data_IF_865793360634
#
_entry.id   IF_865793360634
#
_cell.length_a   1.000
_cell.length_b   1.000
_cell.length_c   1.000
_cell.angle_alpha   90.00
_cell.angle_beta   90.00
_cell.angle_gamma   90.00
#
_symmetry.space_group_name_H-M   'P 1'
#
loop_
_entity.id
_entity.type
_entity.pdbx_description
1 polymer ?
#
# COMPACT_ATOMS: atom_id res chain seq x y z
N UNK A 1 -23.54 13.67 9.71
CA UNK A 1 -22.78 12.71 8.80
C UNK A 1 -21.89 13.40 7.88
N UNK A 2 -20.52 13.88 8.43
CA UNK A 2 -19.30 14.46 7.84
C UNK A 2 -18.77 13.15 7.17
N UNK A 3 -18.75 14.34 6.01
CA UNK A 3 -18.10 13.54 5.19
C UNK A 3 -15.91 13.33 5.24
N UNK A 4 -15.52 12.92 5.15
CA UNK A 4 -13.97 12.65 5.26
C UNK A 4 -13.56 13.77 3.88
N UNK A 5 -12.57 14.97 4.25
CA UNK A 5 -11.94 15.57 3.41
C UNK A 5 -10.39 15.08 3.53
N UNK A 6 -10.42 14.46 2.19
CA UNK A 6 -9.06 14.05 1.53
C UNK A 6 -7.89 14.65 0.98
N UNK A 7 -6.66 14.98 1.11
CA UNK A 7 -6.28 16.27 0.12
C UNK A 7 -6.07 15.69 -1.36
N UNK A 8 -6.40 17.06 -2.01
CA UNK A 8 -5.96 16.10 -3.44
C UNK A 8 -4.58 16.21 -4.21
N UNK A 9 -4.74 15.07 -4.70
CA UNK A 9 -3.08 14.91 -5.34
C UNK A 9 -2.90 15.36 -6.69
N UNK A 10 -2.36 16.23 -6.79
CA UNK A 10 -1.98 17.09 -7.86
C UNK A 10 -1.83 15.82 -9.40
N UNK A 11 -2.37 16.21 -10.17
CA UNK A 11 -3.15 15.87 -11.65
C UNK A 11 -1.85 16.07 -12.36
N UNK A 12 -1.02 15.05 -12.95
CA UNK A 12 0.01 15.51 -14.04
C UNK A 12 -0.52 15.11 -15.29
N UNK A 13 -0.71 15.89 -16.47
CA UNK A 13 -0.97 15.67 -17.98
C UNK A 13 -0.41 14.62 -18.45
N UNK A 14 -1.39 13.31 -18.82
CA UNK A 14 -0.71 12.64 -19.89
C UNK A 14 -0.16 13.05 -21.13
N UNK A 15 0.04 13.06 -21.72
CA UNK A 15 0.34 13.03 -22.92
C UNK A 15 0.87 14.31 -24.17
N UNK A 16 2.14 14.85 -24.46
CA UNK A 16 2.55 14.77 -25.97
C UNK A 16 3.23 15.74 -25.91
N UNK A 17 5.04 14.81 -26.18
CA UNK A 17 5.29 15.64 -27.55
C UNK A 17 6.69 15.02 -26.73
N UNK A 18 7.58 14.23 -27.27
CA UNK A 18 9.08 13.84 -27.42
C UNK A 18 9.63 15.29 -28.09
N UNK A 19 10.52 15.77 -27.14
CA UNK A 19 11.61 16.58 -27.17
C UNK A 19 12.93 16.25 -26.60
N UNK A 20 13.90 15.41 -27.25
CA UNK A 20 15.09 14.83 -27.07
C UNK A 20 16.43 16.24 -26.14
N UNK A 21 16.12 16.41 -25.17
CA UNK A 21 17.04 16.96 -24.37
C UNK A 21 18.74 16.23 -24.43
N UNK A 22 19.18 16.28 -25.58
CA UNK A 22 20.82 16.68 -25.54
C UNK A 22 21.30 15.89 -24.51
N UNK A 23 21.81 14.55 -24.93
CA UNK A 23 23.09 14.29 -23.75
C UNK A 23 24.40 14.77 -25.09
N UNK A 24 25.43 15.23 -23.72
CA UNK A 24 26.64 16.25 -24.78
C UNK A 24 27.27 14.70 -25.40
N UNK A 25 27.05 14.39 -26.48
CA UNK A 25 27.80 13.48 -27.69
C UNK A 25 29.39 14.47 -27.83
N UNK A 26 30.28 13.89 -26.84
CA UNK A 26 31.54 14.29 -26.91
C UNK A 26 31.95 13.87 -28.61
N UNK A 27 32.51 15.11 -29.53
CA UNK A 27 32.35 15.21 -30.66
C UNK A 27 33.39 14.63 -31.43
N UNK A 28 32.74 12.85 -31.74
CA UNK A 28 34.15 12.48 -33.20
C UNK A 28 33.52 13.50 -34.38
N UNK A 29 34.52 13.92 -34.78
CA UNK A 29 35.16 14.23 -36.40
C UNK A 29 36.11 13.91 -36.64
N UNK A 30 36.29 13.88 -38.22
CA UNK A 30 36.31 12.43 -38.97
C UNK A 30 37.63 12.68 -40.04
N UNK A 31 39.38 12.14 -39.68
CA UNK A 31 39.71 12.36 -40.99
C UNK A 31 40.47 10.99 -41.05
N UNK A 32 39.68 10.48 -42.07
CA UNK A 32 39.77 9.57 -42.78
C UNK A 32 40.26 10.59 -43.66
N UNK A 33 41.86 10.37 -44.45
CA UNK A 33 42.52 10.54 -45.24
C UNK A 33 43.68 10.69 -45.37
N UNK A 34 44.63 9.53 -44.63
CA UNK A 34 46.17 9.86 -45.22
C UNK A 34 46.35 8.17 -45.60
N UNK A 35 45.94 7.12 -46.77
CA UNK A 35 46.85 6.11 -47.27
C UNK A 35 48.09 6.99 -47.85
N UNK A 36 49.05 7.14 -47.18
CA UNK A 36 50.02 7.67 -47.83
C UNK A 36 50.84 6.54 -48.41
N UNK A 37 50.60 5.46 -49.05
CA UNK A 37 51.51 4.29 -49.50
C UNK A 37 52.67 5.48 -49.97
N UNK A 38 54.14 5.58 -49.10
CA UNK A 38 55.18 5.82 -49.00
C UNK A 38 56.00 5.72 -50.03
N UNK A 39 56.02 5.28 -51.09
CA UNK A 39 57.05 4.19 -51.93
C UNK A 39 57.67 5.47 -53.46
N UNK A 40 58.79 6.10 -53.68
CA UNK A 40 59.44 6.04 -54.04
C UNK A 40 59.67 8.07 -54.23
N UNK A 41 61.24 8.61 -54.59
CA UNK A 41 62.19 8.31 -54.52
C UNK A 41 63.36 9.44 -54.34
N UNK A 42 64.16 9.54 -53.61
CA UNK A 42 65.55 10.43 -53.57
C UNK A 42 65.68 12.17 -53.24
N UNK A 43 66.51 12.48 -53.30
CA UNK A 43 67.88 12.12 -52.85
C UNK A 43 68.55 13.16 -52.20
N UNK A 44 69.55 12.54 -51.09
CA UNK A 44 70.52 13.47 -50.31
C UNK A 44 71.66 13.22 -49.87
N UNK A 45 72.64 13.22 -50.44
CA UNK A 45 74.52 12.94 -50.36
C UNK A 45 75.30 13.01 -48.52
N UNK A 46 74.82 11.75 -48.19
CA UNK A 46 75.58 11.58 -47.19
C UNK A 46 76.06 10.44 -47.05
N UNK A 47 77.44 9.97 -46.75
CA UNK A 47 78.32 8.77 -47.02
C UNK A 47 77.39 7.90 -45.69
N UNK A 48 76.42 7.19 -46.24
CA UNK A 48 75.81 6.10 -45.59
C UNK A 48 75.11 4.75 -46.51
N UNK A 49 76.32 4.19 -46.23
CA UNK A 49 75.76 2.76 -47.17
C UNK A 49 74.65 2.08 -47.62
N UNK A 50 73.83 1.90 -48.43
CA UNK A 50 73.24 1.63 -48.87
C UNK A 50 72.58 0.02 -48.62
N UNK A 51 72.03 0.35 -47.64
CA UNK A 51 71.52 -1.60 -46.89
C UNK A 51 71.47 -2.38 -48.13
N UNK A 52 71.94 -3.70 -47.82
CA UNK A 52 71.68 -4.55 -49.47
C UNK A 52 70.21 -5.13 -49.64
N UNK A 53 69.91 -5.94 -50.49
CA UNK A 53 68.21 -5.64 -50.59
C UNK A 53 68.21 -6.61 -50.07
N UNK A 54 68.75 -7.59 -49.37
CA UNK A 54 68.70 -8.59 -47.95
C UNK A 54 68.17 -8.53 -46.96
N UNK A 55 68.87 -7.15 -46.74
CA UNK A 55 68.77 -6.60 -45.51
C UNK A 55 67.39 -5.29 -45.31
N UNK A 56 66.97 -4.88 -46.77
CA UNK A 56 66.01 -4.30 -46.79
C UNK A 56 64.39 -5.65 -46.64
N UNK A 57 65.06 -6.53 -47.30
CA UNK A 57 63.90 -7.52 -46.79
C UNK A 57 63.60 -8.12 -45.73
N UNK A 58 64.88 -8.41 -44.89
CA UNK A 58 64.54 -8.60 -43.73
C UNK A 58 63.93 -7.61 -42.71
N UNK A 59 64.38 -6.69 -43.21
CA UNK A 59 63.68 -5.32 -41.85
C UNK A 59 61.93 -5.24 -42.46
N UNK A 60 61.40 -5.97 -43.76
CA UNK A 60 60.16 -5.80 -44.00
C UNK A 60 59.80 -7.43 -43.31
N UNK A 61 60.32 -8.56 -43.55
CA UNK A 61 59.76 -9.87 -42.68
C UNK A 61 59.66 -9.43 -41.23
N UNK A 62 60.97 -8.94 -40.73
CA UNK A 62 61.01 -8.58 -38.96
C UNK A 62 59.55 -7.89 -38.68
N UNK A 63 59.60 -6.55 -39.64
CA UNK A 63 58.04 -5.76 -39.32
C UNK A 63 56.65 -6.51 -39.40
N UNK A 64 56.65 -7.02 -40.47
CA UNK A 64 55.04 -7.71 -40.70
C UNK A 64 55.21 -9.02 -39.48
N UNK A 65 56.17 -9.28 -38.76
CA UNK A 65 56.29 -10.30 -37.92
C UNK A 65 55.49 -9.97 -36.80
N UNK A 66 56.00 -8.53 -36.47
CA UNK A 66 55.83 -7.60 -35.23
C UNK A 66 54.50 -7.54 -35.20
N UNK A 67 53.84 -6.87 -36.42
CA UNK A 67 52.71 -6.10 -36.72
C UNK A 67 51.28 -7.78 -36.72
N UNK A 68 51.95 -9.20 -37.13
CA UNK A 68 51.03 -10.05 -36.77
C UNK A 68 50.57 -10.57 -35.62
N UNK A 69 52.04 -10.71 -34.60
CA UNK A 69 51.96 -10.71 -33.39
C UNK A 69 50.90 -9.66 -32.30
N UNK A 70 51.61 -8.33 -32.85
CA UNK A 70 50.05 -7.37 -32.10
C UNK A 70 49.00 -7.64 -32.51
N UNK A 71 48.78 -8.03 -33.77
CA UNK A 71 46.98 -8.19 -33.73
C UNK A 71 46.97 -9.64 -33.31
N UNK A 72 47.33 -10.80 -33.24
CA UNK A 72 46.81 -11.50 -32.35
C UNK A 72 46.97 -11.97 -31.08
N UNK A 73 47.53 -10.56 -30.71
CA UNK A 73 47.68 -10.52 -29.23
C UNK A 73 46.46 -9.51 -28.85
N UNK A 74 45.69 -8.60 -29.71
CA UNK A 74 44.46 -7.81 -29.78
C UNK A 74 43.32 -8.63 -30.26
N UNK A 75 43.37 -9.57 -30.72
CA UNK A 75 42.28 -10.86 -31.13
C UNK A 75 42.17 -11.88 -29.83
N UNK A 76 43.18 -11.74 -28.94
CA UNK A 76 43.47 -13.04 -27.79
C UNK A 76 42.44 -12.24 -27.00
N UNK A 77 42.94 -10.29 -26.84
CA UNK A 77 42.11 -10.04 -25.71
C UNK A 77 40.45 -9.18 -26.15
N UNK A 78 40.04 -9.60 -27.64
CA UNK A 78 39.01 -9.16 -28.44
C UNK A 78 38.23 -10.47 -27.35
N UNK A 79 38.73 -11.64 -27.86
CA UNK A 79 38.29 -12.90 -27.08
C UNK A 79 37.96 -12.95 -25.93
N UNK A 80 38.78 -12.78 -25.48
CA UNK A 80 38.39 -12.78 -23.73
C UNK A 80 37.50 -11.37 -23.36
N UNK A 81 36.74 -10.77 -23.83
CA UNK A 81 36.09 -9.69 -23.84
C UNK A 81 34.73 -10.41 -24.61
N UNK A 82 34.73 -11.07 -25.07
CA UNK A 82 33.44 -11.80 -25.97
C UNK A 82 33.06 -12.69 -24.64
N UNK A 83 33.90 -13.49 -24.49
CA UNK A 83 33.64 -14.54 -23.28
C UNK A 83 33.10 -13.87 -21.91
N UNK A 84 33.33 -13.03 -21.61
CA UNK A 84 33.64 -12.01 -20.27
C UNK A 84 31.65 -11.42 -20.70
N UNK A 85 31.28 -10.99 -21.90
CA UNK A 85 30.11 -10.35 -22.31
C UNK A 85 29.38 -11.16 -22.31
N UNK A 86 29.75 -12.76 -22.99
CA UNK A 86 28.74 -13.57 -23.20
C UNK A 86 28.32 -14.51 -21.52
N UNK A 87 29.08 -14.47 -20.85
CA UNK A 87 29.16 -15.03 -19.09
C UNK A 87 28.04 -13.68 -18.55
N UNK A 88 28.37 -12.34 -18.63
CA UNK A 88 27.23 -11.53 -17.96
C UNK A 88 26.22 -11.48 -18.55
N UNK A 89 25.53 -11.77 -20.27
CA UNK A 89 24.39 -11.79 -20.67
C UNK A 89 24.01 -13.13 -20.16
N UNK A 90 24.09 -13.93 -19.80
CA UNK A 90 24.05 -15.53 -19.17
C UNK A 90 23.12 -14.99 -17.97
N UNK A 91 24.56 -14.36 -16.95
CA UNK A 91 24.52 -14.13 -15.27
C UNK A 91 22.73 -12.88 -15.91
N UNK A 92 22.69 -11.99 -16.52
CA UNK A 92 21.79 -11.17 -16.54
C UNK A 92 20.50 -11.92 -16.66
N UNK A 93 20.58 -12.80 -17.67
CA UNK A 93 19.49 -13.22 -17.96
C UNK A 93 18.57 -14.17 -16.76
N UNK A 94 19.95 -14.81 -15.82
CA UNK A 94 19.08 -15.41 -15.00
C UNK A 94 18.65 -14.74 -13.46
N UNK A 95 19.01 -13.13 -13.58
CA UNK A 95 18.83 -12.33 -12.52
C UNK A 95 17.57 -11.93 -13.30
N UNK A 96 17.22 -11.85 -14.62
CA UNK A 96 15.84 -10.89 -15.05
C UNK A 96 14.72 -12.31 -14.66
N UNK A 97 15.17 -13.64 -14.89
CA UNK A 97 14.11 -14.72 -14.62
C UNK A 97 14.04 -14.90 -13.68
N UNK A 98 14.67 -14.63 -12.61
CA UNK A 98 15.15 -14.61 -10.63
C UNK A 98 13.68 -13.78 -10.28
N UNK A 99 14.01 -12.55 -11.05
CA UNK A 99 13.37 -11.40 -11.02
C UNK A 99 11.57 -11.15 -11.08
N UNK A 100 11.00 -11.94 -12.01
CA UNK A 100 9.69 -12.33 -13.48
C UNK A 100 9.23 -13.35 -11.83
N UNK A 101 10.02 -14.42 -11.65
CA UNK A 101 9.63 -15.70 -10.72
C UNK A 101 9.19 -14.61 -9.42
N UNK A 102 10.20 -14.19 -8.80
CA UNK A 102 9.98 -13.57 -7.23
C UNK A 102 8.93 -11.86 -7.84
N UNK A 103 8.56 -11.69 -9.09
CA UNK A 103 7.13 -10.77 -9.06
C UNK A 103 6.23 -11.63 -8.93
N UNK A 104 5.78 -12.59 -9.95
CA UNK A 104 4.95 -13.06 -10.08
C UNK A 104 4.73 -14.17 -8.91
N UNK A 105 5.38 -14.21 -7.92
CA UNK A 105 5.12 -14.78 -6.45
C UNK A 105 4.64 -13.23 -5.72
N UNK A 106 5.28 -12.47 -5.83
CA UNK A 106 4.61 -11.56 -5.21
C UNK A 106 3.25 -11.21 -5.52
N UNK A 107 2.75 -11.11 -6.85
CA UNK A 107 1.31 -11.20 -7.23
C UNK A 107 0.43 -12.19 -6.66
N UNK A 108 1.04 -13.11 -6.71
CA UNK A 108 0.34 -14.45 -6.18
C UNK A 108 -0.15 -14.40 -4.81
N UNK A 109 0.76 -13.56 -4.31
CA UNK A 109 0.27 -13.23 -2.38
C UNK A 109 -0.43 -12.20 -2.43
N UNK A 110 0.25 -10.85 -3.28
CA UNK A 110 -1.14 -9.87 -3.14
C UNK A 110 -2.72 -10.43 -3.28
N UNK A 111 -2.82 -11.29 -4.49
CA UNK A 111 -4.32 -11.64 -4.72
C UNK A 111 -4.48 -12.41 -3.65
N UNK A 112 -3.65 -13.38 -3.28
CA UNK A 112 -4.30 -13.98 -1.51
C UNK A 112 -4.59 -13.67 -0.50
N UNK A 113 -3.81 -12.32 -0.32
CA UNK A 113 -3.92 -11.41 1.05
C UNK A 113 -5.12 -10.66 0.90
N UNK A 114 -5.46 -10.33 -0.74
CA UNK A 114 -6.98 -9.68 -0.81
C UNK A 114 -8.16 -10.08 -0.35
N UNK A 115 -7.78 -11.70 -1.12
CA UNK A 115 -9.27 -12.52 -0.74
C UNK A 115 -9.12 -13.14 0.73
N UNK A 116 -8.27 -13.12 1.09
CA UNK A 116 -8.25 -13.27 3.00
C UNK A 116 -8.90 -11.65 3.72
N UNK A 117 -8.74 -10.52 2.90
CA UNK A 117 -8.82 -9.13 3.58
C UNK A 117 -10.41 -9.32 3.03
N UNK A 118 -10.92 -9.20 2.10
CA UNK A 118 -12.36 -9.61 1.66
C UNK A 118 -13.33 -10.95 2.55
N UNK A 119 -12.48 -12.11 2.58
CA UNK A 119 -13.04 -12.66 4.12
C UNK A 119 -13.55 -12.23 4.99
N UNK A 120 -12.40 -11.67 5.46
CA UNK A 120 -12.35 -11.14 7.02
C UNK A 120 -13.24 -9.90 6.98
N UNK A 121 -13.61 -9.13 6.13
CA UNK A 121 -14.44 -8.09 6.26
C UNK A 121 -15.67 -8.46 6.27
N UNK A 122 -15.79 -9.78 5.48
CA UNK A 122 -17.74 -10.26 5.58
C UNK A 122 -17.67 -10.75 6.94
N UNK A 123 -16.85 -11.46 7.35
CA UNK A 123 -17.23 -11.90 9.01
C UNK A 123 -17.14 -10.70 10.14
N UNK A 124 -16.42 -9.41 9.56
CA UNK A 124 -16.75 -8.53 10.67
C UNK A 124 -18.24 -7.71 10.48
N UNK A 125 -18.64 -7.95 9.23
CA UNK A 125 -19.95 -7.27 8.67
C UNK A 125 -21.04 -8.02 9.31
N UNK A 126 -20.83 -9.62 9.56
CA UNK A 126 -21.84 -10.64 9.95
C UNK A 126 -21.63 -10.28 11.51
N UNK A 127 -20.50 -9.74 12.12
CA UNK A 127 -20.72 -9.91 13.44
C UNK A 127 -21.49 -8.55 13.57
N UNK A 128 -20.72 -7.39 13.27
CA UNK A 128 -21.43 -5.90 13.56
C UNK A 128 -23.18 -6.07 13.81
N UNK A 129 -23.44 -7.02 12.41
CA UNK A 129 -25.05 -6.79 12.00
C UNK A 129 -25.73 -8.11 12.92
N UNK A 130 -24.95 -8.98 13.94
CA UNK A 130 -25.75 -9.75 14.68
C UNK A 130 -25.44 -9.36 16.80
N UNK A 131 -24.25 -8.22 16.84
CA UNK A 131 -24.31 -7.67 17.76
C UNK A 131 -25.47 -6.27 17.88
N UNK A 132 -25.31 -5.29 16.51
CA UNK A 132 -26.11 -4.36 16.74
C UNK A 132 -27.91 -4.40 17.10
N UNK A 133 -28.71 -5.18 17.02
CA UNK A 133 -29.65 -5.25 17.77
C UNK A 133 -29.62 -5.87 19.43
N UNK A 134 -28.44 -6.39 19.76
CA UNK A 134 -28.19 -6.65 20.91
C UNK A 134 -28.21 -5.81 21.83
N UNK A 135 -27.00 -4.98 21.07
CA UNK A 135 -26.17 -3.31 21.97
C UNK A 135 -27.39 -2.42 22.01
N UNK A 136 -28.33 -2.52 20.76
CA UNK A 136 -29.30 -1.61 21.01
C UNK A 136 -30.31 -1.47 22.08
N UNK A 137 -30.42 -3.32 22.02
CA UNK A 137 -31.63 -3.83 23.23
C UNK A 137 -31.02 -2.99 24.83
N UNK A 138 -29.24 -3.57 25.25
CA UNK A 138 -28.96 -3.21 25.93
C UNK A 138 -28.98 -1.98 26.74
N UNK A 139 -28.46 -1.11 25.45
CA UNK A 139 -28.58 0.27 25.62
C UNK A 139 -30.02 0.66 26.35
N UNK A 140 -32.00 0.08 25.89
CA UNK A 140 -32.67 0.19 26.26
C UNK A 140 -32.86 -0.27 27.83
N UNK A 141 -31.96 -1.24 28.42
CA UNK A 141 -32.16 -1.91 29.31
C UNK A 141 -31.72 -1.56 30.49
N UNK A 142 -31.02 -0.36 30.69
CA UNK A 142 -30.46 0.57 31.62
C UNK A 142 -30.64 1.81 31.45
N UNK A 143 -31.44 2.49 32.70
CA UNK A 143 -32.00 3.84 32.60
C UNK A 143 -31.92 4.52 33.74
N UNK A 144 -31.69 6.39 33.78
CA UNK A 144 -31.88 6.79 35.11
C UNK A 144 -33.23 7.86 35.47
N UNK A 145 -32.50 8.56 36.10
CA UNK A 145 -33.74 9.81 36.32
C UNK A 145 -34.08 10.57 35.11
N UNK A 146 -35.91 10.61 34.62
CA UNK A 146 -36.28 11.22 33.45
C UNK A 146 -37.65 10.30 33.15
N UNK A 147 -38.14 11.14 32.09
CA UNK A 147 -39.43 10.26 31.52
C UNK A 147 -39.41 9.36 30.51
N UNK A 148 -39.47 7.97 30.54
CA UNK A 148 -39.03 7.45 29.20
C UNK A 148 -39.83 6.40 28.84
N UNK A 149 -40.23 6.94 27.31
CA UNK A 149 -40.99 5.67 26.82
C UNK A 149 -40.86 4.61 26.41
N UNK A 150 -41.95 4.03 26.65
CA UNK A 150 -41.70 2.19 26.76
C UNK A 150 -41.88 1.53 25.27
N UNK A 151 -40.77 0.75 24.81
CA UNK A 151 -40.99 0.49 23.59
C UNK A 151 -40.05 1.15 22.44
N UNK A 152 -39.37 2.43 23.19
CA UNK A 152 -39.08 3.36 22.46
C UNK A 152 -37.74 3.64 23.26
N UNK A 153 -37.53 4.39 24.36
CA UNK A 153 -36.72 4.89 24.65
C UNK A 153 -36.42 3.87 26.04
N UNK A 154 -36.88 2.70 26.43
CA UNK A 154 -36.48 1.42 27.67
C UNK A 154 -37.39 0.66 26.49
N UNK A 155 -37.06 -0.70 26.94
CA UNK A 155 -37.47 -1.71 27.09
C UNK A 155 -38.52 -1.93 28.02
N UNK A 156 -39.71 -3.04 27.89
CA UNK A 156 -40.64 -3.67 28.71
C UNK A 156 -39.98 -4.58 29.36
N UNK A 157 -40.54 -4.90 30.52
CA UNK A 157 -39.53 -5.77 31.50
C UNK A 157 -39.81 -5.84 33.01
N UNK A 158 -39.31 -6.07 33.97
CA UNK A 158 -38.70 -6.13 35.26
C UNK A 158 -37.82 -5.65 35.33
N UNK A 159 -37.45 -4.42 35.90
CA UNK A 159 -36.32 -3.43 36.52
C UNK A 159 -36.12 -3.26 38.06
N UNK A 160 -34.57 -3.36 38.25
CA UNK A 160 -34.19 -3.43 39.59
C UNK A 160 -33.43 -2.15 39.65
N UNK A 161 -33.97 -1.13 40.54
CA UNK A 161 -32.97 0.08 41.12
C UNK A 161 -32.17 0.04 42.12
N UNK A 162 -30.83 0.88 41.67
CA UNK A 162 -29.91 0.72 42.85
C UNK A 162 -30.54 1.75 44.29
N UNK A 163 -31.41 2.46 43.93
CA UNK A 163 -32.34 3.28 44.55
C UNK A 163 -31.71 4.45 45.12
N UNK A 164 -32.16 4.98 45.99
CA UNK A 164 -31.78 6.30 46.77
C UNK A 164 -32.57 6.65 48.18
N UNK A 165 -32.37 7.33 49.03
CA UNK A 165 -32.87 8.13 49.92
C UNK A 165 -34.59 8.33 49.75
N UNK A 166 -34.42 8.92 48.61
CA UNK A 166 -35.64 9.46 48.02
C UNK A 166 -35.96 9.09 46.12
N UNK A 167 -36.43 8.07 46.54
CA UNK A 167 -37.03 7.53 44.89
C UNK A 167 -38.24 7.68 44.72
N UNK A 168 -38.27 8.48 43.37
CA UNK A 168 -40.67 8.18 43.21
C UNK A 168 -40.11 7.96 41.56
N UNK A 169 -41.32 7.13 41.24
CA UNK A 169 -41.19 6.69 40.18
C UNK A 169 -42.68 6.48 40.02
N UNK A 170 -43.41 6.56 38.76
CA UNK A 170 -44.64 5.95 38.08
C UNK A 170 -44.66 5.52 36.66
N UNK A 171 -45.42 4.62 36.76
CA UNK A 171 -45.80 3.73 34.92
C UNK A 171 -47.33 4.44 34.39
N UNK A 172 -46.69 4.97 33.63
CA UNK A 172 -48.01 5.61 32.68
C UNK A 172 -48.85 5.44 31.48
N UNK A 173 -50.19 5.83 31.57
CA UNK A 173 -50.63 4.69 30.66
C UNK A 173 -50.86 6.29 29.21
N UNK A 174 -49.78 7.67 29.24
CA UNK A 174 -50.29 8.32 28.77
C UNK A 174 -49.07 9.62 29.22
N UNK A 175 -48.68 10.34 28.09
CA UNK A 175 -47.68 11.83 28.66
C UNK A 175 -48.25 12.90 28.72
N UNK A 176 -49.54 13.32 29.41
CA UNK A 176 -50.02 14.44 29.33
C UNK A 176 -49.67 15.07 30.44
N UNK A 177 -49.58 14.58 31.31
CA UNK A 177 -49.29 14.95 32.79
C UNK A 177 -50.56 14.78 33.73
N UNK A 178 -51.59 14.65 33.20
CA UNK A 178 -52.88 14.25 34.21
C UNK A 178 -52.60 13.38 34.92
N UNK A 179 -53.11 13.14 35.89
CA UNK A 179 -53.58 12.48 36.84
C UNK A 179 -54.75 10.76 36.27
N UNK A 180 -55.47 11.33 35.05
CA UNK A 180 -56.09 9.90 34.54
C UNK A 180 -54.89 8.86 33.30
N UNK A 181 -53.55 9.57 33.60
CA UNK A 181 -52.54 8.94 32.77
C UNK A 181 -51.96 7.99 33.42
N UNK A 182 -51.91 7.97 35.06
CA UNK A 182 -51.74 7.43 36.16
C UNK A 182 -51.90 6.10 36.61
N UNK A 183 -50.60 5.23 35.80
CA UNK A 183 -51.01 3.71 36.17
C UNK A 183 -50.95 3.17 37.43
N UNK A 184 -49.55 3.45 38.18
CA UNK A 184 -49.32 3.11 39.31
C UNK A 184 -48.10 3.69 39.81
N UNK A 185 -48.05 4.48 40.91
CA UNK A 185 -46.59 4.77 41.35
C UNK A 185 -45.85 4.59 42.65
N UNK A 186 -44.80 4.61 43.02
CA UNK A 186 -44.50 4.66 44.54
C UNK A 186 -43.15 5.65 45.09
N UNK A 187 -43.24 5.28 46.38
CA UNK A 187 -41.83 6.37 47.09
C UNK A 187 -40.58 5.54 48.14
N UNK A 188 -40.52 4.36 46.63
CA UNK A 188 -39.52 3.60 47.81
C UNK A 188 -38.21 4.22 48.32
N UNK A 189 -37.70 3.95 49.66
CA UNK A 189 -36.17 3.63 50.62
C UNK A 189 -35.84 2.47 49.88
N UNK A 190 -34.14 3.09 48.98
CA UNK A 190 -33.51 2.37 48.68
C UNK A 190 -33.90 1.24 47.86
N UNK A 191 -33.31 0.34 47.17
CA UNK A 191 -33.87 -0.52 45.65
C UNK A 191 -34.93 -0.60 45.84
N UNK A 192 -35.14 -0.81 45.01
CA UNK A 192 -36.85 -1.64 44.60
C UNK A 192 -37.03 -2.24 43.26
N UNK A 193 -37.70 -2.83 42.86
CA UNK A 193 -38.47 -3.85 42.06
C UNK A 193 -39.38 -3.59 41.24
N UNK A 194 -39.74 -3.32 39.79
CA UNK A 194 -40.90 -2.95 39.03
C UNK A 194 -40.71 -3.35 37.73
N UNK A 195 -42.02 -4.16 37.70
CA UNK A 195 -42.11 -4.31 35.85
C UNK A 195 -43.07 -3.29 35.34
N UNK A 196 -42.62 -3.08 34.03
CA UNK A 196 -43.06 -2.00 33.28
C UNK A 196 -43.27 -3.11 32.06
N UNK A 197 -44.64 -2.78 32.04
CA UNK A 197 -45.03 -3.84 30.92
C UNK A 197 -45.48 -3.29 29.42
N UNK A 198 -45.39 -3.75 28.47
CA UNK A 198 -45.21 -3.34 27.08
C UNK A 198 -46.90 -2.65 26.43
N UNK A 199 -47.69 -2.46 27.60
CA UNK A 199 -48.99 -1.06 27.44
C UNK A 199 -48.46 -0.25 27.56
N UNK A 200 -48.04 -0.17 28.68
CA UNK A 200 -47.39 1.34 29.43
C UNK A 200 -46.96 2.72 27.98
N UNK A 201 -47.32 3.60 28.14
CA UNK A 201 -46.93 4.28 27.77
C UNK A 201 -45.69 5.16 27.86
N UNK A 202 -45.53 5.48 28.87
CA UNK A 202 -44.08 5.82 29.55
C UNK A 202 -43.84 4.92 31.43
N UNK A 203 -42.33 5.52 31.71
CA UNK A 203 -42.35 5.40 32.94
C UNK A 203 -41.49 6.21 33.33
N UNK A 204 -41.76 7.00 34.50
CA UNK A 204 -40.75 7.89 35.00
C UNK A 204 -40.51 8.15 36.13
N UNK A 205 -38.83 8.13 36.21
CA UNK A 205 -38.30 7.93 37.47
C UNK A 205 -37.30 9.06 38.09
N UNK A 206 -37.40 9.58 39.34
CA UNK A 206 -36.69 10.72 39.98
C UNK A 206 -36.15 10.05 41.02
N UNK A 207 -34.88 10.60 40.95
CA UNK A 207 -33.96 10.07 42.04
C UNK A 207 -33.64 8.66 42.75
N UNK A 208 -34.22 7.81 41.84
CA UNK A 208 -34.04 6.48 41.99
C UNK A 208 -32.20 5.53 41.46
N UNK A 209 -31.60 6.53 41.36
CA UNK A 209 -30.40 5.92 40.34
C UNK A 209 -30.46 5.25 39.21
N UNK A 210 -29.98 4.02 39.14
CA UNK A 210 -29.95 3.25 38.07
C UNK A 210 -30.84 2.53 37.84
N UNK A 211 -31.58 2.04 37.12
CA UNK A 211 -32.46 0.97 36.95
C UNK A 211 -31.86 -0.10 35.53
N UNK A 212 -31.94 -0.93 35.95
CA UNK A 212 -31.53 -2.18 35.06
C UNK A 212 -32.58 -3.15 35.01
N UNK A 213 -32.88 -3.62 33.53
CA UNK A 213 -33.16 -4.87 33.67
C UNK A 213 -33.25 -6.44 33.94
N UNK A 214 -33.70 -6.70 34.69
CA UNK A 214 -33.65 -8.30 34.75
C UNK A 214 -34.65 -9.49 34.51
N UNK A 215 -34.95 -9.12 33.72
CA UNK A 215 -36.28 -9.53 32.64
C UNK A 215 -36.73 -9.14 31.81
#
# INVERSE_FOLDING_TARGET
MTEPVYPEIPTEPVGAAADTATVRRNRRWPWIFGVAVAFGAGVGIGLATTPSEDENQARIDAALVSERAALAAQRAEADGMAVDADKAADDAAAAMKKAQETQAAADQHAVTVNAQLDERKQQLDGREARLAPREADAARSTFGSGLHRVGVDINPGTYRTTGSTYCYWERLSGTSGEFDDLIANDVPSGPSVVTIAPSDAAFKSQDCGTWTKTS
#
